data_IF_903754501395
#
_entry.id   IF_903754501395
#
_cell.length_a   1.000
_cell.length_b   1.000
_cell.length_c   1.000
_cell.angle_alpha   90.00
_cell.angle_beta   90.00
_cell.angle_gamma   90.00
#
_symmetry.space_group_name_H-M   'P 1'
#
loop_
_entity.id
_entity.type
_entity.pdbx_description
1 polymer ?
#
# COMPACT_ATOMS: atom_id res chain seq x y z
N UNK A 1 10.79 -27.47 -18.51
CA UNK A 1 10.86 -29.06 -18.40
C UNK A 1 10.91 -29.74 -19.71
N UNK A 2 12.08 -30.10 -20.15
CA UNK A 2 12.40 -31.03 -21.12
C UNK A 2 12.37 -32.33 -21.27
N UNK A 3 10.66 -32.40 -21.42
CA UNK A 3 10.30 -34.48 -21.29
C UNK A 3 9.52 -34.53 -22.79
N UNK A 4 9.24 -35.92 -22.86
CA UNK A 4 8.58 -36.01 -24.24
C UNK A 4 6.85 -35.85 -23.40
N UNK A 5 6.47 -35.40 -23.81
CA UNK A 5 5.00 -35.16 -23.08
C UNK A 5 3.98 -36.07 -23.73
N UNK A 6 2.95 -37.15 -22.79
CA UNK A 6 1.98 -37.71 -23.78
C UNK A 6 0.78 -37.28 -23.11
N UNK A 7 -0.21 -38.38 -23.46
CA UNK A 7 -1.58 -38.01 -23.65
C UNK A 7 -2.00 -38.12 -22.50
N UNK A 8 -2.32 -37.45 -21.72
CA UNK A 8 -3.09 -36.57 -20.25
C UNK A 8 -2.07 -36.41 -18.98
N UNK A 9 -0.75 -36.07 -19.39
CA UNK A 9 0.13 -35.73 -19.18
C UNK A 9 -0.25 -34.44 -18.31
N UNK A 10 -0.30 -34.02 -16.83
CA UNK A 10 -0.72 -33.22 -16.24
C UNK A 10 0.63 -32.47 -15.44
N UNK A 11 1.15 -30.86 -15.58
CA UNK A 11 1.95 -30.20 -14.86
C UNK A 11 1.15 -29.07 -14.10
N UNK A 12 1.15 -29.37 -12.90
CA UNK A 12 0.67 -28.36 -11.56
C UNK A 12 1.81 -27.72 -11.22
N UNK A 13 1.86 -26.50 -11.44
CA UNK A 13 2.50 -24.80 -10.70
C UNK A 13 2.08 -24.14 -9.85
N UNK A 14 2.59 -24.41 -9.12
CA UNK A 14 2.48 -23.65 -7.47
C UNK A 14 3.31 -22.28 -7.04
N UNK A 15 2.78 -21.23 -7.50
CA UNK A 15 3.60 -19.63 -6.91
C UNK A 15 3.51 -19.38 -5.80
N UNK A 16 3.89 -19.26 -4.94
CA UNK A 16 4.19 -18.68 -3.11
C UNK A 16 3.98 -17.26 -3.37
N UNK A 17 2.59 -16.84 -2.92
CA UNK A 17 2.29 -15.60 -2.92
C UNK A 17 3.04 -14.66 -1.23
N UNK A 18 4.31 -14.85 -1.38
CA UNK A 18 5.12 -14.56 0.24
C UNK A 18 4.84 -12.95 0.17
N UNK A 19 4.74 -12.45 1.35
CA UNK A 19 5.06 -10.88 1.02
C UNK A 19 6.67 -10.29 1.02
N UNK A 20 6.73 -9.48 0.47
CA UNK A 20 8.24 -9.01 0.42
C UNK A 20 8.21 -7.28 0.67
N UNK A 21 9.50 -6.68 1.04
CA UNK A 21 9.72 -5.40 1.21
C UNK A 21 10.82 -5.12 0.42
N UNK A 22 10.33 -3.77 -0.63
CA UNK A 22 11.30 -3.71 -1.32
C UNK A 22 11.76 -1.99 -0.89
N UNK A 23 13.18 -1.82 -1.71
CA UNK A 23 13.40 -0.47 -1.12
C UNK A 23 13.41 0.56 -2.64
N UNK A 24 12.98 1.48 -2.25
CA UNK A 24 12.85 2.19 -3.61
C UNK A 24 13.43 3.97 -2.98
N UNK A 25 12.89 4.80 -4.21
CA UNK A 25 12.97 6.38 -4.36
C UNK A 25 13.52 6.71 -2.61
N UNK A 26 14.35 7.72 -2.23
CA UNK A 26 14.39 8.34 -1.01
C UNK A 26 15.07 7.44 0.18
N UNK A 27 14.80 6.14 0.34
CA UNK A 27 14.70 5.12 1.34
C UNK A 27 13.45 5.02 1.47
N UNK A 28 12.57 5.10 0.84
CA UNK A 28 11.34 4.63 1.06
C UNK A 28 11.01 2.73 0.99
N UNK A 29 10.22 2.41 1.75
CA UNK A 29 9.70 1.06 1.60
C UNK A 29 8.35 0.76 0.85
N UNK A 30 8.26 0.05 -0.07
CA UNK A 30 7.04 -0.57 -0.42
C UNK A 30 6.57 -2.13 -0.17
N UNK A 31 5.78 -2.38 0.17
CA UNK A 31 4.75 -3.82 0.69
C UNK A 31 4.53 -4.65 -0.44
N UNK A 32 4.91 -5.83 -0.66
CA UNK A 32 4.81 -6.54 -1.98
C UNK A 32 4.00 -7.55 -1.48
N UNK A 33 3.16 -8.78 -2.55
CA UNK A 33 2.65 -9.79 -2.24
C UNK A 33 2.92 -10.60 -3.90
N UNK A 34 3.76 -11.46 -3.73
CA UNK A 34 4.34 -11.99 -5.19
C UNK A 34 4.55 -10.53 -6.16
N UNK A 35 3.50 -11.01 -7.36
CA UNK A 35 3.62 -9.72 -8.32
C UNK A 35 3.10 -8.40 -8.12
N UNK A 36 2.22 -7.89 -7.16
CA UNK A 36 1.70 -7.02 -6.49
C UNK A 36 1.92 -6.27 -5.94
N UNK A 37 2.21 -5.03 -5.91
CA UNK A 37 2.50 -3.88 -5.02
C UNK A 37 1.15 -3.22 -4.04
N UNK A 38 1.45 -3.24 -2.73
CA UNK A 38 0.15 -2.81 -1.42
C UNK A 38 0.10 -1.01 -1.33
N UNK A 39 -1.08 -0.44 -1.38
CA UNK A 39 -1.37 0.65 -0.68
C UNK A 39 -1.88 0.94 0.10
N UNK A 40 -1.91 1.75 0.66
CA UNK A 40 -2.79 2.03 2.36
C UNK A 40 -3.92 2.35 1.76
N UNK A 41 -5.02 1.98 2.37
CA UNK A 41 -6.38 1.66 2.75
C UNK A 41 -6.57 3.16 2.73
N UNK A 42 -7.01 3.98 2.56
CA UNK A 42 -7.24 5.47 3.27
C UNK A 42 -8.94 5.50 2.46
N UNK A 43 -9.57 6.21 3.73
CA UNK A 43 -10.94 6.53 3.49
C UNK A 43 -11.26 6.93 2.87
N UNK A 44 -11.59 7.57 1.40
CA UNK A 44 -12.15 8.68 0.52
C UNK A 44 -13.51 9.55 0.72
N UNK A 45 -13.33 10.89 0.81
CA UNK A 45 -14.60 11.74 0.11
C UNK A 45 -14.53 12.27 -1.52
N UNK A 46 -15.43 12.02 -2.15
CA UNK A 46 -15.50 12.78 -3.16
C UNK A 46 -16.68 13.43 -3.64
N UNK A 47 -16.16 14.56 -4.12
CA UNK A 47 -16.51 15.79 -4.37
C UNK A 47 -16.71 16.27 -6.17
N UNK A 48 -17.97 16.26 -6.28
CA UNK A 48 -18.13 16.41 -7.93
C UNK A 48 -18.20 18.06 -8.28
N UNK A 49 -17.51 18.10 -9.21
CA UNK A 49 -17.44 19.62 -9.47
C UNK A 49 -17.85 19.62 -11.22
N UNK A 50 -18.01 20.72 -11.72
CA UNK A 50 -18.37 20.72 -13.13
C UNK A 50 -17.34 21.98 -14.03
N UNK A 51 -16.88 21.59 -14.83
CA UNK A 51 -15.97 22.58 -15.89
C UNK A 51 -16.46 22.89 -17.37
N UNK A 52 -16.78 23.97 -17.46
CA UNK A 52 -17.84 24.30 -18.42
C UNK A 52 -17.39 23.15 -19.93
N UNK A 53 -15.44 23.35 -20.31
CA UNK A 53 -15.47 22.62 -21.43
C UNK A 53 -15.50 21.22 -21.17
N UNK A 54 -15.28 20.64 -19.47
CA UNK A 54 -14.56 19.10 -19.57
C UNK A 54 -15.43 18.43 -18.94
N UNK A 55 -16.47 19.44 -18.41
CA UNK A 55 -17.84 18.66 -18.28
C UNK A 55 -17.93 18.31 -16.99
N UNK A 56 -18.32 17.05 -15.90
CA UNK A 56 -18.35 16.50 -14.40
C UNK A 56 -16.70 16.06 -14.15
N UNK A 57 -16.19 16.33 -13.15
CA UNK A 57 -15.33 16.08 -12.56
C UNK A 57 -15.39 15.74 -11.06
N UNK A 58 -14.81 14.94 -10.48
CA UNK A 58 -14.73 14.51 -9.16
C UNK A 58 -13.09 15.28 -8.81
N UNK A 59 -13.52 15.77 -7.08
CA UNK A 59 -11.65 15.49 -6.45
C UNK A 59 -12.03 14.97 -5.37
N UNK A 60 -10.74 13.78 -5.28
CA UNK A 60 -10.95 12.99 -4.25
C UNK A 60 -9.98 13.30 -2.78
N UNK A 61 -10.71 13.21 -1.80
CA UNK A 61 -9.97 13.94 -0.40
C UNK A 61 -9.73 12.69 0.28
N UNK A 62 -8.83 12.63 0.89
CA UNK A 62 -8.63 11.70 2.45
C UNK A 62 -9.33 12.20 3.64
N UNK A 63 -10.19 10.91 3.97
CA UNK A 63 -11.01 10.54 5.07
C UNK A 63 -10.21 10.02 6.32
N UNK A 64 -9.32 9.10 6.04
CA UNK A 64 -9.04 8.65 6.90
C UNK A 64 -7.26 9.39 7.48
N UNK A 65 -6.14 8.92 7.64
CA UNK A 65 -5.06 9.63 8.66
C UNK A 65 -4.43 8.73 7.23
N UNK A 66 -3.02 9.01 7.30
CA UNK A 66 -2.44 8.21 5.68
C UNK A 66 -0.94 8.60 5.59
N UNK A 67 -0.48 9.38 6.54
CA UNK A 67 0.67 10.04 6.80
C UNK A 67 1.41 9.16 7.99
N UNK A 68 1.83 7.96 7.51
CA UNK A 68 2.01 6.59 8.08
C UNK A 68 3.47 6.35 7.37
N UNK A 69 4.86 5.74 9.14
CA UNK A 69 5.83 4.95 8.58
C UNK A 69 5.76 3.49 8.84
N UNK A 70 6.24 3.00 8.11
CA UNK A 70 6.36 1.36 8.52
C UNK A 70 7.22 1.12 9.96
N UNK A 71 7.45 0.33 10.64
CA UNK A 71 8.26 -0.25 11.63
C UNK A 71 9.75 -0.70 10.87
N UNK A 72 10.57 -0.14 11.56
CA UNK A 72 11.70 -1.10 10.86
C UNK A 72 11.84 -2.44 11.39
N UNK A 73 11.12 -3.02 12.54
CA UNK A 73 11.34 -4.43 12.52
C UNK A 73 10.12 -5.23 12.05
N UNK A 74 9.33 -4.44 11.60
CA UNK A 74 8.48 -5.48 10.35
C UNK A 74 9.17 -5.48 9.12
N UNK A 75 9.75 -4.33 8.60
CA UNK A 75 10.48 -4.32 7.31
C UNK A 75 11.63 -5.19 7.09
N UNK A 76 12.43 -5.91 8.42
CA UNK A 76 13.62 -6.46 8.64
C UNK A 76 12.45 -8.03 8.27
N UNK A 77 11.55 -8.41 8.70
CA UNK A 77 10.86 -9.78 9.09
C UNK A 77 9.63 -9.62 8.77
N UNK A 78 9.59 -9.41 6.97
CA UNK A 78 8.18 -9.67 6.42
C UNK A 78 7.09 -10.45 6.92
N UNK A 79 7.49 -11.58 7.88
CA UNK A 79 6.83 -12.57 8.43
C UNK A 79 5.20 -11.95 9.29
N UNK A 80 5.70 -10.77 9.72
CA UNK A 80 4.97 -10.24 11.08
C UNK A 80 3.97 -9.22 10.06
N UNK A 81 3.63 -9.27 8.70
CA UNK A 81 2.94 -8.65 7.87
C UNK A 81 1.81 -10.06 8.36
N UNK A 82 0.36 -9.60 8.30
CA UNK A 82 -0.73 -10.45 8.47
C UNK A 82 -1.63 -10.39 7.33
N UNK A 83 -1.67 -11.26 6.02
CA UNK A 83 -2.45 -10.84 5.29
C UNK A 83 -3.65 -11.82 4.92
N UNK A 84 -4.69 -11.35 4.89
CA UNK A 84 -6.13 -11.65 4.85
C UNK A 84 -6.63 -11.90 3.29
N UNK A 85 -6.89 -12.93 3.33
CA UNK A 85 -7.43 -13.06 1.80
C UNK A 85 -8.79 -13.41 1.77
N UNK A 86 -10.07 -12.66 1.16
CA UNK A 86 -11.58 -12.73 1.52
C UNK A 86 -11.90 -13.36 0.00
N UNK A 87 -12.71 -14.22 0.09
CA UNK A 87 -13.69 -14.77 -1.14
C UNK A 87 -14.21 -13.34 -2.05
N UNK A 88 -14.26 -13.71 -3.40
CA UNK A 88 -14.89 -12.90 -4.05
C UNK A 88 -16.23 -13.07 -3.81
N UNK A 89 -16.74 -11.23 -3.59
CA UNK A 89 -18.34 -11.81 -4.16
C UNK A 89 -19.10 -11.73 -5.45
N UNK A 90 -20.24 -12.28 -5.72
CA UNK A 90 -20.82 -12.93 -6.57
C UNK A 90 -21.26 -11.13 -7.45
N UNK A 91 -21.60 -10.22 -7.15
CA UNK A 91 -21.51 -9.18 -7.53
C UNK A 91 -20.37 -7.89 -7.12
N UNK A 92 -19.15 -8.36 -7.59
CA UNK A 92 -17.97 -8.05 -7.58
C UNK A 92 -17.82 -6.63 -7.80
N UNK A 93 -17.57 -5.50 -7.19
CA UNK A 93 -16.97 -4.52 -7.87
C UNK A 93 -15.51 -3.80 -7.27
N UNK A 94 -15.20 -3.32 -8.56
CA UNK A 94 -13.61 -2.57 -8.34
C UNK A 94 -13.43 -1.34 -7.61
N UNK A 95 -13.84 -1.85 -6.62
CA UNK A 95 -13.13 -0.73 -5.32
C UNK A 95 -12.71 -1.12 -4.50
N UNK A 96 -12.16 0.00 -3.66
CA UNK A 96 -11.19 0.32 -1.76
C UNK A 96 -11.84 -0.53 -1.67
N UNK A 97 -13.25 -0.68 -1.20
CA UNK A 97 -13.92 -1.56 -0.02
C UNK A 97 -13.94 -3.11 -0.31
N UNK A 98 -13.87 -3.28 -1.73
CA UNK A 98 -14.52 -4.58 -2.08
C UNK A 98 -12.75 -5.63 -2.29
N UNK A 99 -11.30 -4.63 -1.78
CA UNK A 99 -10.30 -5.38 -2.31
C UNK A 99 -10.36 -6.68 -1.95
N UNK A 100 -10.09 -8.05 -2.05
CA UNK A 100 -9.98 -9.08 -1.80
C UNK A 100 -9.14 -9.46 -1.01
N UNK A 101 -7.36 -8.86 -0.77
CA UNK A 101 -6.60 -9.14 -0.33
C UNK A 101 -6.37 -8.47 0.83
N UNK A 102 -6.05 -8.09 1.64
CA UNK A 102 -5.77 -6.97 2.98
C UNK A 102 -4.55 -7.24 3.75
N UNK A 103 -3.44 -6.83 3.53
CA UNK A 103 -2.05 -6.48 4.48
C UNK A 103 -2.41 -5.82 5.85
N UNK A 104 -2.31 -6.25 7.19
CA UNK A 104 -2.06 -5.59 8.24
C UNK A 104 -0.98 -5.38 8.68
N UNK A 105 -0.41 -4.07 8.76
CA UNK A 105 1.14 -3.96 8.79
C UNK A 105 0.81 -3.04 10.66
N UNK A 106 2.04 -2.67 11.05
CA UNK A 106 2.91 -1.79 12.14
C UNK A 106 3.07 -0.86 11.93
N UNK A 107 2.49 0.42 11.84
CA UNK A 107 3.47 1.54 11.64
C UNK A 107 3.01 3.18 12.47
N UNK A 108 3.71 4.39 12.61
CA UNK A 108 3.64 5.38 13.62
C UNK A 108 3.44 6.50 12.03
N UNK A 109 2.46 7.52 12.73
CA UNK A 109 2.36 8.63 12.13
C UNK A 109 3.12 9.80 12.38
N UNK A 110 3.82 10.51 11.18
CA UNK A 110 3.83 11.38 11.06
C UNK A 110 3.89 12.57 11.10
N UNK A 111 3.23 13.31 12.11
CA UNK A 111 2.00 14.45 12.28
C UNK A 111 2.97 15.79 11.06
N UNK A 112 4.06 15.53 11.33
CA UNK A 112 5.23 16.60 10.38
C UNK A 112 4.47 16.43 8.50
N UNK A 113 4.25 15.12 8.12
CA UNK A 113 4.33 14.62 6.84
C UNK A 113 2.69 15.44 6.16
N UNK A 114 2.82 15.81 5.86
CA UNK A 114 1.75 16.71 5.48
C UNK A 114 1.98 17.57 3.71
N UNK A 115 0.58 17.98 2.99
CA UNK A 115 0.71 18.89 1.86
C UNK A 115 1.67 20.03 2.43
N UNK A 116 2.18 20.67 1.37
CA UNK A 116 3.05 22.09 1.25
C UNK A 116 1.92 23.15 1.15
N UNK A 117 2.52 24.28 1.00
CA UNK A 117 1.49 25.32 0.51
C UNK A 117 1.20 25.37 -0.95
N UNK A 118 1.80 24.60 -2.05
CA UNK A 118 1.09 24.72 -3.66
C UNK A 118 0.96 22.99 -3.51
N UNK A 119 0.64 22.34 -2.44
CA UNK A 119 -0.63 20.74 -2.46
C UNK A 119 0.63 19.85 -2.79
N UNK A 120 1.78 20.00 -2.81
CA UNK A 120 2.76 19.04 -3.48
C UNK A 120 3.05 18.53 -2.18
N UNK A 121 3.28 16.55 -1.68
CA UNK A 121 3.31 15.90 -0.75
C UNK A 121 5.08 15.78 -0.89
N UNK A 122 5.94 16.09 -0.42
CA UNK A 122 7.08 15.53 -0.27
C UNK A 122 6.96 14.33 0.81
N UNK A 123 8.23 13.62 -0.12
CA UNK A 123 8.41 12.48 0.60
C UNK A 123 9.40 12.42 2.24
N UNK A 124 8.88 11.92 2.91
CA UNK A 124 10.16 12.05 4.25
C UNK A 124 11.44 11.51 3.85
N UNK A 125 12.31 12.33 3.78
CA UNK A 125 13.74 11.48 3.73
C UNK A 125 14.62 11.63 4.66
N UNK A 126 14.66 9.52 4.61
CA UNK A 126 15.61 9.09 6.01
C UNK A 126 17.12 9.74 5.47
N UNK A 127 17.88 9.50 7.08
CA UNK A 127 19.15 9.41 6.51
C UNK A 127 19.87 8.55 5.54
N UNK A 128 21.29 8.28 5.49
CA UNK A 128 21.64 7.08 5.09
C UNK A 128 21.44 5.24 5.57
N UNK A 129 20.96 5.69 6.36
CA UNK A 129 20.51 4.87 7.17
C UNK A 129 18.98 4.30 6.97
N UNK A 130 18.64 5.07 6.10
CA UNK A 130 16.89 4.53 5.45
C UNK A 130 15.93 5.09 6.82
N UNK A 131 16.36 5.38 7.79
CA UNK A 131 15.34 5.64 9.16
C UNK A 131 14.94 7.45 9.45
N UNK A 132 14.05 7.02 9.18
CA UNK A 132 13.10 9.02 9.59
C UNK A 132 13.44 8.66 10.87
N UNK A 133 14.46 10.08 11.36
CA UNK A 133 14.68 10.82 12.57
C UNK A 133 13.80 11.69 13.25
N UNK A 134 12.83 11.96 12.68
CA UNK A 134 11.58 13.09 12.38
C UNK A 134 10.89 12.41 13.47
N UNK A 135 9.98 13.41 14.09
CA UNK A 135 8.57 13.26 15.30
C UNK A 135 7.91 11.99 14.69
N UNK A 136 7.67 10.83 15.24
CA UNK A 136 6.67 10.52 14.63
C UNK A 136 5.82 9.67 16.50
N UNK A 137 4.79 9.82 16.43
CA UNK A 137 3.36 9.30 17.43
C UNK A 137 4.36 8.25 17.65
N UNK A 138 4.15 7.75 19.34
CA UNK A 138 4.88 7.05 20.24
C UNK A 138 4.25 5.71 20.18
N UNK A 139 3.14 5.81 20.15
CA UNK A 139 2.32 4.19 19.84
C UNK A 139 2.22 3.99 18.45
N UNK A 140 2.46 2.61 17.77
CA UNK A 140 1.98 1.94 16.76
C UNK A 140 0.86 1.83 16.17
N UNK A 141 0.12 2.38 15.34
CA UNK A 141 -0.89 1.88 14.64
C UNK A 141 -1.22 0.87 13.99
N UNK A 142 -2.08 0.23 13.56
CA UNK A 142 -2.68 -0.83 12.42
C UNK A 142 -2.84 -0.25 11.53
N UNK A 143 -2.14 -0.42 10.02
CA UNK A 143 -2.23 -0.24 8.84
C UNK A 143 -2.99 -1.54 8.11
N UNK A 144 -4.04 -1.00 7.40
CA UNK A 144 -4.02 -2.18 6.37
C UNK A 144 -4.13 -1.25 4.81
N UNK A 145 -3.24 -2.38 4.53
CA UNK A 145 -2.43 -2.19 3.03
C UNK A 145 -3.45 -2.92 2.49
N UNK A 146 -3.72 -2.70 0.48
CA UNK A 146 -4.56 -3.20 -0.51
C UNK A 146 -3.88 -3.65 -1.43
N UNK A 147 -4.10 -4.16 -2.44
CA UNK A 147 -3.49 -4.10 -3.92
C UNK A 147 -3.31 -2.71 -4.36
N UNK A 148 -2.34 -1.89 -5.37
CA UNK A 148 -2.61 -1.08 -5.40
C UNK A 148 -3.93 -0.54 -6.44
N UNK A 149 -3.98 -1.28 -7.02
CA UNK A 149 -5.33 -1.03 -8.59
C UNK A 149 -6.53 -0.94 -7.51
N UNK A 150 -6.58 -1.47 -6.72
CA UNK A 150 -7.94 -0.74 -6.16
C UNK A 150 -8.12 0.72 -4.86
N UNK A 151 -7.06 1.25 -5.24
CA UNK A 151 -6.55 2.62 -4.45
C UNK A 151 -6.94 3.70 -5.24
N UNK A 152 -7.26 4.79 -5.05
CA UNK A 152 -7.38 6.36 -6.03
C UNK A 152 -6.16 7.05 -5.23
N UNK A 153 -6.63 7.30 -3.86
CA UNK A 153 -5.51 7.62 -3.33
C UNK A 153 -4.11 7.11 -3.06
N UNK A 154 -2.63 7.04 -3.14
CA UNK A 154 -1.78 6.02 -2.81
C UNK A 154 -0.81 6.60 -2.11
N UNK A 155 -0.77 5.87 -1.41
CA UNK A 155 0.77 5.76 -0.45
C UNK A 155 1.14 4.35 -0.58
N UNK A 156 1.82 4.29 -1.35
CA UNK A 156 2.95 2.88 -1.45
C UNK A 156 4.24 2.52 -1.03
N UNK A 157 4.99 4.41 -0.46
CA UNK A 157 6.47 4.58 -0.72
C UNK A 157 6.62 5.04 0.58
N UNK A 158 6.56 4.07 2.19
CA UNK A 158 6.30 4.15 3.19
C UNK A 158 7.61 4.86 4.05
N UNK A 159 8.05 6.16 4.43
CA UNK A 159 9.26 6.36 5.12
C UNK A 159 9.16 4.80 6.32
N UNK A 160 10.77 5.24 7.13
CA UNK A 160 10.60 3.88 7.32
C UNK A 160 10.77 4.80 9.49
N UNK A 161 10.18 4.19 10.52
CA UNK A 161 10.91 4.56 11.66
C UNK A 161 10.87 3.18 12.51
N UNK A 162 11.64 3.54 13.72
CA UNK A 162 12.28 2.47 15.03
C UNK A 162 10.78 2.58 15.57
#
# INVERSE_FOLDING_TARGET
IDTSWKNNDELKVVFPMEVSVSNWASNSRTVERGPLVYALKIAESWKKGYHEEAGDYFSIYPKSDWNYALLENEIKDPSKFSVNVKPLAKNFVWDTSNAPVEITAMGKKIPSWKLDEDGILHQPIGERSGIFQGKADQTPAKLTLIPYGFTKLRIVAFPVVK
#
